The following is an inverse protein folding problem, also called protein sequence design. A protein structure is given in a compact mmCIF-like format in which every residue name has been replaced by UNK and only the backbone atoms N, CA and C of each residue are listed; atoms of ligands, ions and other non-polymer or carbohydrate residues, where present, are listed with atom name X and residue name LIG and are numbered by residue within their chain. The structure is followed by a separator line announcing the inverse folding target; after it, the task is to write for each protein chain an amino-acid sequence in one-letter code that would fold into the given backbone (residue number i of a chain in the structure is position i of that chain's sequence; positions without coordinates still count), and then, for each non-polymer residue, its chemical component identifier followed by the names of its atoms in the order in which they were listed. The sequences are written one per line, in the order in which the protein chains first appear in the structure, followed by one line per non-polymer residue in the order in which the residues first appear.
data_IF_503013470167
#
_entry.id   IF_503013470167
#
_cell.length_a   1.000
_cell.length_b   1.000
_cell.length_c   1.000
_cell.angle_alpha   90.00
_cell.angle_beta   90.00
_cell.angle_gamma   90.00
#
_symmetry.space_group_name_H-M   'P 1'
#
loop_
_entity.id
_entity.type
_entity.pdbx_description
1 polymer ?
#
# COMPACT_ATOMS: atom_id res chain seq x y z
N UNK A 1 -16.64 -7.38 2.67
CA UNK A 1 -15.48 -7.43 4.46
C UNK A 1 -14.51 -6.47 4.45
N UNK A 2 -13.84 -5.69 3.80
CA UNK A 2 -12.68 -4.73 4.29
C UNK A 2 -13.80 -3.25 4.44
N UNK A 3 -14.59 -3.43 4.41
CA UNK A 3 -16.13 -1.89 5.14
C UNK A 3 -15.68 -2.65 7.05
N UNK A 4 -15.88 -4.13 7.01
CA UNK A 4 -16.06 -4.46 8.78
C UNK A 4 -14.27 -4.63 9.14
N UNK A 5 -13.40 -4.42 8.52
CA UNK A 5 -12.69 -4.60 8.89
C UNK A 5 -12.02 -3.13 9.46
N UNK A 6 -12.24 -2.28 8.68
CA UNK A 6 -12.25 -0.87 9.13
C UNK A 6 -12.62 -0.26 10.29
N UNK A 7 -14.12 -0.91 10.02
CA UNK A 7 -15.06 -0.31 11.75
C UNK A 7 -14.45 -0.75 12.82
N UNK A 8 -14.44 -2.20 12.90
CA UNK A 8 -13.48 -2.79 13.66
C UNK A 8 -11.94 -2.39 13.95
N UNK A 9 -11.55 -2.09 12.85
CA UNK A 9 -9.75 -1.53 13.45
C UNK A 9 -10.06 0.20 14.19
N UNK A 10 -10.96 0.87 13.76
CA UNK A 10 -11.63 1.79 14.21
C UNK A 10 -11.68 1.73 15.83
N UNK A 11 -12.96 0.88 15.88
CA UNK A 11 -13.50 0.47 17.71
C UNK A 11 -12.27 -0.31 18.24
N UNK A 12 -11.64 -0.87 18.15
CA UNK A 12 -10.02 -1.33 18.77
C UNK A 12 -9.30 -0.38 19.04
N UNK A 13 -8.87 0.76 18.27
CA UNK A 13 -8.17 2.14 18.25
C UNK A 13 -8.27 3.18 19.49
N UNK A 14 -10.18 3.15 19.31
CA UNK A 14 -10.97 4.23 20.13
C UNK A 14 -11.01 3.57 21.99
N UNK A 15 -11.33 2.52 21.62
CA UNK A 15 -11.09 1.18 23.11
C UNK A 15 -9.64 1.10 23.95
N UNK A 16 -8.81 1.18 22.87
CA UNK A 16 -7.40 1.20 23.59
C UNK A 16 -7.02 2.57 23.72
N UNK A 17 -7.68 3.74 22.78
CA UNK A 17 -7.26 4.80 23.45
C UNK A 17 -7.98 5.07 24.37
N UNK A 18 -8.86 4.91 24.98
CA UNK A 18 -9.58 5.34 26.24
C UNK A 18 -9.80 4.63 26.99
N UNK A 19 -9.52 3.33 27.16
CA UNK A 19 -9.36 2.14 28.78
C UNK A 19 -7.70 1.64 28.69
N UNK A 20 -6.34 1.70 27.77
CA UNK A 20 -5.79 1.33 28.24
C UNK A 20 -4.10 1.96 27.89
N UNK A 21 -4.38 3.25 26.71
CA UNK A 21 -3.29 3.87 26.83
C UNK A 21 -2.99 4.85 28.11
N UNK A 22 -3.75 5.35 28.70
CA UNK A 22 -3.13 6.31 29.76
C UNK A 22 -2.32 5.08 30.83
N UNK A 23 -2.65 4.34 30.94
CA UNK A 23 -1.50 3.10 31.48
C UNK A 23 -0.56 2.52 30.89
N UNK A 24 -0.81 2.14 29.58
CA UNK A 24 0.42 1.57 29.10
C UNK A 24 1.15 2.38 27.53
N UNK A 25 0.94 3.65 28.10
CA UNK A 25 1.34 4.53 26.86
C UNK A 25 1.61 3.78 25.42
N UNK A 26 1.11 2.98 25.21
CA UNK A 26 1.55 2.11 23.85
C UNK A 26 1.09 3.30 22.69
N UNK A 27 1.27 2.37 21.41
CA UNK A 27 1.10 2.85 20.05
C UNK A 27 0.27 2.04 19.38
N UNK A 28 -1.33 2.39 18.57
CA UNK A 28 -1.41 1.49 17.89
C UNK A 28 -2.15 1.83 16.16
N UNK A 29 -1.50 0.83 15.37
CA UNK A 29 -1.39 1.37 14.31
C UNK A 29 -2.09 0.36 13.13
N UNK A 30 -2.21 0.48 11.99
CA UNK A 30 -2.53 -0.64 11.23
C UNK A 30 -1.41 -0.93 9.60
N UNK A 31 -1.10 -1.99 9.79
CA UNK A 31 0.06 -2.56 8.22
C UNK A 31 -0.72 -3.20 7.32
N UNK A 32 -0.35 -2.74 6.17
CA UNK A 32 -0.64 -2.44 5.17
C UNK A 32 0.08 -3.02 4.23
N UNK A 33 -0.47 -3.25 2.90
CA UNK A 33 0.28 -4.02 2.30
C UNK A 33 0.34 -3.15 0.74
N UNK A 34 1.25 -2.79 0.07
CA UNK A 34 1.01 -2.52 -1.31
C UNK A 34 2.40 -2.64 -2.25
N UNK A 35 2.01 -3.12 -3.52
CA UNK A 35 3.11 -3.36 -4.92
C UNK A 35 3.17 -1.68 -5.07
N UNK A 36 4.17 -1.48 -5.93
CA UNK A 36 4.20 -0.11 -6.54
C UNK A 36 3.94 0.26 -7.34
N UNK A 37 3.36 0.85 -8.15
CA UNK A 37 2.66 0.79 -9.62
C UNK A 37 3.24 1.79 -10.44
N UNK A 38 3.97 1.61 -11.25
CA UNK A 38 5.02 2.31 -12.54
C UNK A 38 3.45 2.10 -13.78
N UNK A 39 3.52 3.13 -14.45
CA UNK A 39 2.55 3.42 -15.49
C UNK A 39 3.39 2.51 -16.45
N UNK A 40 2.95 1.54 -17.26
CA UNK A 40 3.63 1.12 -18.79
C UNK A 40 4.16 2.11 -19.29
N UNK A 41 3.33 3.19 -19.60
CA UNK A 41 3.66 4.05 -20.19
C UNK A 41 3.20 5.11 -19.94
N UNK A 42 4.76 6.14 -19.30
CA UNK A 42 4.56 7.50 -18.39
C UNK A 42 4.09 8.41 -20.05
N UNK A 43 4.04 8.53 -20.65
CA UNK A 43 3.70 9.64 -21.97
C UNK A 43 2.03 9.17 -21.85
N UNK A 44 1.30 8.28 -21.79
CA UNK A 44 -0.24 7.91 -21.55
C UNK A 44 -1.06 8.34 -20.71
N UNK A 45 -1.65 9.70 -20.71
CA UNK A 45 -2.36 9.64 -19.20
C UNK A 45 -3.80 8.88 -18.71
N UNK A 46 -4.01 7.67 -19.69
CA UNK A 46 -4.33 6.84 -18.98
C UNK A 46 -3.50 5.64 -18.31
N UNK A 47 -2.66 5.54 -18.44
CA UNK A 47 -2.01 4.54 -18.13
C UNK A 47 -1.46 5.27 -16.38
N UNK A 48 -1.00 6.64 -16.59
CA UNK A 48 -1.07 7.03 -15.72
C UNK A 48 -2.09 6.93 -14.50
N UNK A 49 -3.15 7.73 -14.84
CA UNK A 49 -4.83 7.18 -14.17
C UNK A 49 -4.90 5.87 -13.87
N UNK A 50 -4.45 4.92 -14.67
CA UNK A 50 -4.62 3.45 -13.93
C UNK A 50 -3.95 3.48 -12.74
N UNK A 51 -2.19 2.98 -13.03
CA UNK A 51 -1.28 3.53 -11.85
C UNK A 51 -1.84 3.84 -10.25
N UNK A 52 -2.08 5.26 -10.77
CA UNK A 52 -2.62 6.03 -9.22
C UNK A 52 -4.52 5.62 -9.00
N UNK A 53 -4.97 4.86 -9.29
CA UNK A 53 -6.28 4.03 -9.49
C UNK A 53 -5.37 2.34 -8.71
N UNK A 54 -4.78 2.02 -9.19
CA UNK A 54 -4.37 0.80 -8.90
C UNK A 54 -3.65 0.56 -7.28
N UNK A 55 -2.71 1.80 -6.67
CA UNK A 55 -2.30 1.92 -5.67
C UNK A 55 -4.01 2.82 -4.56
N UNK A 56 -4.69 3.45 -5.01
CA UNK A 56 -6.26 3.98 -4.31
C UNK A 56 -6.85 2.17 -4.16
N UNK A 57 -6.71 1.42 -5.11
CA UNK A 57 -7.37 0.42 -4.79
C UNK A 57 -6.73 -0.78 -3.83
N UNK A 58 -5.53 -0.56 -4.03
CA UNK A 58 -4.66 -1.71 -3.16
C UNK A 58 -4.47 -1.29 -1.86
N UNK A 59 -3.79 -0.33 -1.64
CA UNK A 59 -3.72 0.87 -0.69
C UNK A 59 -4.53 1.69 0.26
N UNK A 60 -5.16 2.78 -0.77
CA UNK A 60 -5.82 3.75 -0.45
C UNK A 60 -7.08 3.00 -0.18
N UNK A 61 -7.88 1.98 -0.24
CA UNK A 61 -9.13 1.24 0.32
C UNK A 61 -8.80 1.06 1.75
N UNK A 62 -7.82 1.07 2.49
CA UNK A 62 -8.16 0.77 3.49
C UNK A 62 -7.47 2.29 4.60
N UNK A 63 -5.87 2.75 3.85
CA UNK A 63 -5.37 3.78 4.33
C UNK A 63 -6.14 5.35 4.23
N UNK A 64 -6.97 5.57 3.16
CA UNK A 64 -7.57 6.66 2.86
C UNK A 64 -8.67 7.25 3.72
N UNK A 65 -9.50 6.09 4.31
CA UNK A 65 -10.47 6.35 5.21
C UNK A 65 -9.97 6.33 6.39
N UNK A 66 -8.55 6.46 7.40
CA UNK A 66 -8.11 6.05 8.34
C UNK A 66 -7.21 7.26 8.68
N UNK A 67 -6.08 7.59 7.15
CA UNK A 67 -5.44 8.67 7.16
C UNK A 67 -5.78 10.25 6.71
N UNK A 68 -7.28 9.95 5.85
CA UNK A 68 -7.23 11.25 5.12
C UNK A 68 -8.70 11.55 5.82
N UNK A 69 -9.64 11.56 5.14
CA UNK A 69 -11.16 11.95 5.73
C UNK A 69 -12.12 10.76 6.48
N UNK A 70 -11.69 9.77 6.62
CA UNK A 70 -12.80 8.93 7.11
C UNK A 70 -13.97 8.04 6.03
N UNK A 71 -13.50 8.37 4.74
CA UNK A 71 -14.34 7.98 3.83
C UNK A 71 -12.95 6.96 2.86
N UNK A 72 -14.07 6.35 1.62
CA UNK A 72 -12.74 5.66 0.58
C UNK A 72 -12.50 6.77 -0.26
N UNK A 73 -11.34 6.41 -0.99
CA UNK A 73 -11.01 7.39 -2.07
C UNK A 73 -11.97 7.86 -3.37
N UNK A 74 -12.23 9.23 -3.85
CA UNK A 74 -12.70 9.49 -4.50
C UNK A 74 -12.85 8.74 -5.82
N UNK A 75 -11.19 8.55 -6.15
CA UNK A 75 -11.07 7.76 -7.37
C UNK A 75 -11.95 6.41 -7.36
N UNK A 76 -11.25 5.68 -6.40
CA UNK A 76 -11.79 3.99 -5.58
C UNK A 76 -13.82 4.11 -5.91
N UNK A 77 -14.43 4.97 -5.66
CA UNK A 77 -15.59 5.22 -5.40
C UNK A 77 -15.93 5.46 -7.30
N UNK A 78 -15.88 6.13 -7.72
CA UNK A 78 -15.66 7.01 -9.26
C UNK A 78 -15.41 5.29 -10.23
N UNK A 79 -14.57 5.08 -10.24
CA UNK A 79 -14.25 3.73 -11.05
C UNK A 79 -15.51 2.48 -10.69
N UNK A 80 -15.58 2.01 -9.52
CA UNK A 80 -16.70 1.10 -9.38
C UNK A 80 -18.07 1.78 -9.78
N UNK A 81 -18.32 2.92 -9.50
CA UNK A 81 -19.57 3.67 -10.53
C UNK A 81 -19.79 3.71 -11.36
N UNK A 82 -18.46 3.50 -12.36
CA UNK A 82 -18.34 3.45 -13.46
C UNK A 82 -18.29 1.92 -14.20
N UNK A 83 -17.65 1.33 -13.34
CA UNK A 83 -17.69 -0.31 -13.84
C UNK A 83 -19.28 -0.71 -13.52
N UNK A 84 -20.23 -0.32 -12.60
CA UNK A 84 -22.06 -0.81 -12.56
C UNK A 84 -22.37 -0.03 -13.97
N UNK A 85 -21.88 1.04 -14.55
CA UNK A 85 -22.70 1.47 -15.71
C UNK A 85 -22.46 0.85 -17.00
N UNK A 86 -21.19 0.78 -16.81
CA UNK A 86 -20.46 -0.32 -18.20
C UNK A 86 -20.57 -1.29 -18.32
N UNK A 87 -21.03 -2.54 -17.13
CA UNK A 87 -20.99 -4.14 -16.93
C UNK A 87 -22.29 -4.59 -15.99
N UNK A 88 -23.16 -3.33 -16.08
CA UNK A 88 -24.59 -4.12 -15.03
C UNK A 88 -25.23 -5.14 -14.94
N UNK A 89 -24.12 -6.09 -15.31
CA UNK A 89 -24.65 -7.50 -14.99
C UNK A 89 -23.22 -8.04 -13.49
N UNK A 90 -22.25 -6.70 -13.34
CA UNK A 90 -21.38 -6.53 -12.45
C UNK A 90 -21.98 -6.06 -11.50
N UNK A 91 -22.47 -6.32 -10.59
CA UNK A 91 -23.09 -5.49 -9.04
C UNK A 91 -22.02 -5.10 -7.89
N UNK A 92 -21.03 -4.59 -8.39
CA UNK A 92 -19.88 -4.58 -6.86
C UNK A 92 -20.73 -3.38 -6.36
N UNK A 93 -21.11 -3.98 -4.89
CA UNK A 93 -21.42 -2.64 -4.14
C UNK A 93 -20.25 -2.66 -3.28
N UNK A 94 -19.99 -0.95 -3.45
CA UNK A 94 -19.04 -0.13 -2.10
C UNK A 94 -20.17 0.36 -0.99
N UNK A 95 -19.69 -0.18 0.25
CA UNK A 95 -21.06 -0.34 1.49
C UNK A 95 -20.39 1.14 1.55
N UNK A 96 -21.44 2.15 2.18
CA UNK A 96 -21.16 3.85 2.33
C UNK A 96 -20.99 3.58 3.82
N UNK A 97 -19.89 4.45 4.47
CA UNK A 97 -19.57 5.00 5.88
C UNK A 97 -20.75 6.16 6.05
N UNK A 98 -21.58 5.47 7.62
CA UNK A 98 -22.41 6.88 7.80
C UNK A 98 -21.24 7.95 8.30
N UNK A 99 -21.59 9.32 8.56
CA UNK A 99 -20.91 10.34 9.01
C UNK A 99 -20.69 10.00 10.60
N UNK A 100 -21.01 9.04 10.89
CA UNK A 100 -20.44 9.12 12.43
C UNK A 100 -19.36 7.80 12.49
N UNK A 101 -19.43 6.61 11.67
CA UNK A 101 -18.29 6.14 10.92
C UNK A 101 -17.23 6.28 10.45
N UNK A 102 -17.31 7.73 9.50
CA UNK A 102 -16.27 8.33 8.82
C UNK A 102 -15.38 9.11 10.24
N UNK A 103 -15.66 9.68 10.73
CA UNK A 103 -15.45 10.33 12.36
C UNK A 103 -15.06 9.51 13.18
N UNK A 104 -15.10 8.01 13.51
CA UNK A 104 -14.25 7.24 13.92
C UNK A 104 -12.97 6.37 13.06
N UNK A 105 -13.57 6.34 12.00
CA UNK A 105 -12.36 6.48 11.25
C UNK A 105 -11.13 6.81 11.05
N UNK A 106 -11.28 8.21 10.66
CA UNK A 106 -10.70 9.28 10.66
C UNK A 106 -9.41 9.52 12.05
N UNK A 107 -8.50 9.10 12.03
CA UNK A 107 -7.05 9.91 12.49
C UNK A 107 -7.04 8.50 13.50
N UNK A 108 -8.04 7.30 13.43
CA UNK A 108 -7.56 5.97 13.80
C UNK A 108 -6.43 4.85 14.03
N UNK A 109 -5.53 5.97 13.81
CA UNK A 109 -3.77 5.39 14.10
C UNK A 109 -2.97 5.81 14.28
N UNK A 110 -1.70 5.56 15.40
CA UNK A 110 -0.57 6.25 15.75
C UNK A 110 0.55 6.39 14.66
N UNK A 111 0.22 5.25 13.90
CA UNK A 111 1.61 5.01 12.78
C UNK A 111 0.71 4.08 11.73
N UNK A 112 1.72 4.18 10.51
CA UNK A 112 1.14 3.41 9.22
C UNK A 112 2.17 2.33 9.00
N UNK A 113 1.87 0.89 9.15
CA UNK A 113 2.51 -0.08 8.92
C UNK A 113 2.50 -0.11 7.63
N UNK A 114 3.85 -0.46 6.23
CA UNK A 114 4.03 -0.78 5.47
C UNK A 114 4.24 -1.81 4.69
N UNK A 115 3.94 -3.36 4.22
CA UNK A 115 4.32 -4.18 3.73
C UNK A 115 4.65 -3.59 1.73
N UNK A 116 5.95 -4.22 2.08
CA UNK A 116 6.07 -4.08 0.40
C UNK A 116 7.09 -5.07 -0.17
N UNK A 117 7.10 -5.53 -1.30
CA UNK A 117 8.10 -6.67 -1.68
C UNK A 117 8.01 -6.67 -3.38
N UNK A 118 7.56 -6.26 -3.94
CA UNK A 118 7.71 -6.06 -5.68
C UNK A 118 6.91 -4.60 -6.24
N UNK A 119 7.31 -4.06 -7.67
CA UNK A 119 6.47 -3.60 -8.20
C UNK A 119 5.86 -4.26 -9.40
N UNK A 120 5.15 -3.31 -10.02
CA UNK A 120 4.03 -4.00 -11.17
C UNK A 120 4.20 -2.34 -12.35
N UNK A 121 3.98 -2.67 -13.84
CA UNK A 121 3.85 -2.16 -14.47
C UNK A 121 2.21 -1.92 -14.72
N UNK A 122 1.65 -1.14 -14.65
CA UNK A 122 -0.02 -0.81 -14.89
C UNK A 122 -0.36 0.08 -16.09
N UNK A 123 -0.91 -0.43 -17.01
CA UNK A 123 -1.94 0.03 -18.11
C UNK A 123 -3.46 0.26 -17.66
N UNK A 124 -3.71 0.88 -18.13
CA UNK A 124 -5.49 0.87 -18.32
C UNK A 124 -6.06 -0.54 -19.31
N UNK A 125 -7.34 -1.37 -18.39
CA UNK A 125 -7.46 -2.02 -18.93
C UNK A 125 -7.99 -1.64 -20.35
N UNK A 126 -8.08 -2.83 -21.47
CA UNK A 126 -9.53 -2.55 -21.92
C UNK A 126 -10.46 -3.64 -21.77
N UNK A 127 -11.48 -3.17 -21.97
CA UNK A 127 -12.72 -3.39 -20.85
C UNK A 127 -13.05 -4.61 -22.29
N UNK A 128 -13.04 -5.52 -22.39
CA UNK A 128 -13.32 -6.87 -23.14
C UNK A 128 -14.46 -7.52 -22.63
N UNK A 129 -14.74 -7.56 -21.32
CA UNK A 129 -15.38 -8.69 -20.98
C UNK A 129 -15.89 -7.92 -19.29
N UNK A 130 -16.79 -8.51 -19.21
CA UNK A 130 -17.90 -8.02 -17.37
C UNK A 130 -17.37 -9.45 -16.93
N UNK A 131 -16.16 -9.92 -16.42
CA UNK A 131 -15.96 -11.18 -15.67
C UNK A 131 -15.35 -10.31 -14.33
N UNK A 132 -16.11 -10.99 -13.09
CA UNK A 132 -15.59 -10.14 -12.25
C UNK A 132 -14.46 -10.51 -11.67
N UNK A 133 -13.07 -9.70 -11.88
CA UNK A 133 -11.81 -9.70 -11.12
C UNK A 133 -11.61 -8.41 -10.43
N UNK A 134 -10.20 -8.37 -9.73
CA UNK A 134 -10.15 -7.04 -8.78
C UNK A 134 -9.74 -5.96 -10.32
N UNK A 135 -8.44 -6.72 -10.91
CA UNK A 135 -8.19 -5.40 -12.37
C UNK A 135 -9.30 -5.37 -13.06
N UNK A 136 -10.48 -6.14 -13.29
CA UNK A 136 -11.66 -5.39 -13.94
C UNK A 136 -12.20 -4.36 -13.30
N UNK A 137 -12.22 -4.60 -12.33
CA UNK A 137 -13.13 -3.56 -11.31
C UNK A 137 -12.30 -2.70 -11.02
N UNK A 138 -10.87 -2.52 -11.12
CA UNK A 138 -10.47 -1.39 -11.18
C UNK A 138 -9.89 -0.83 -12.32
N UNK A 139 -10.31 -1.49 -13.32
CA UNK A 139 -9.70 -0.69 -14.63
C UNK A 139 -8.70 -0.46 -15.00
N UNK A 140 -7.47 -1.61 -14.68
CA UNK A 140 -6.27 -1.63 -14.91
C UNK A 140 -5.26 -2.76 -15.32
N UNK A 141 -4.84 -3.39 -15.96
CA UNK A 141 -4.04 -4.19 -16.03
C UNK A 141 -2.76 -4.42 -15.71
N UNK A 142 -2.55 -5.39 -14.88
CA UNK A 142 -0.85 -5.31 -14.41
C UNK A 142 0.29 -6.30 -15.45
N UNK A 143 1.35 -5.85 -15.43
CA UNK A 143 2.67 -5.97 -16.72
C UNK A 143 3.62 -6.05 -15.07
N UNK A 144 4.68 -7.25 -15.84
CA UNK A 144 5.82 -7.09 -15.24
C UNK A 144 7.21 -6.97 -16.56
N UNK A 145 8.05 -6.24 -16.05
CA UNK A 145 9.08 -5.70 -17.24
C UNK A 145 10.00 -7.27 -16.97
N UNK A 146 10.07 -8.01 -18.05
CA UNK A 146 11.22 -9.12 -18.48
C UNK A 146 12.11 -8.97 -18.16
N UNK A 147 12.84 -7.85 -17.76
CA UNK A 147 14.15 -8.04 -17.43
C UNK A 147 14.34 -7.76 -15.62
N UNK A 148 13.37 -7.70 -15.41
CA UNK A 148 13.43 -7.65 -13.64
C UNK A 148 13.34 -8.77 -13.01
N UNK A 149 14.52 -9.04 -12.54
CA UNK A 149 15.03 -10.40 -11.40
C UNK A 149 13.89 -10.77 -10.38
N UNK A 150 13.51 -12.47 -11.33
CA UNK A 150 12.45 -13.16 -10.47
C UNK A 150 12.94 -13.41 -9.37
N UNK A 151 12.21 -13.52 -8.30
CA UNK A 151 12.44 -14.71 -7.43
C UNK A 151 12.06 -15.92 -7.68
N UNK A 152 12.41 -16.55 -6.33
CA UNK A 152 11.33 -18.37 -6.76
C UNK A 152 9.84 -18.53 -6.42
N UNK A 153 9.13 -16.95 -6.11
CA UNK A 153 7.94 -16.99 -5.99
C UNK A 153 7.42 -16.35 -7.21
N UNK A 154 6.20 -16.58 -7.84
CA UNK A 154 6.23 -15.83 -9.44
C UNK A 154 5.56 -14.61 -9.19
N UNK A 155 5.34 -14.35 -8.34
CA UNK A 155 4.87 -12.95 -8.36
C UNK A 155 5.37 -11.79 -7.87
N UNK A 156 6.73 -12.82 -7.33
CA UNK A 156 8.28 -11.65 -6.31
C UNK A 156 8.98 -11.31 -7.62
N UNK A 157 9.18 -9.91 -8.31
CA UNK A 157 10.43 -9.45 -8.47
C UNK A 157 10.97 -8.60 -7.96
N UNK A 158 12.38 -8.36 -8.42
CA UNK A 158 13.34 -7.68 -7.34
C UNK A 158 13.53 -5.54 -8.16
N UNK A 159 12.40 -4.92 -7.69
CA UNK A 159 12.93 -3.67 -8.13
C UNK A 159 13.00 -2.91 -6.77
N UNK A 160 13.69 -2.79 -6.47
CA UNK A 160 14.20 -1.91 -5.22
C UNK A 160 13.30 -0.58 -5.01
N UNK A 161 13.79 0.03 -6.57
CA UNK A 161 13.56 2.23 -6.95
C UNK A 161 11.72 1.91 -6.80
N UNK A 162 11.15 0.47 -6.34
CA UNK A 162 9.50 0.99 -6.01
C UNK A 162 9.07 1.56 -4.71
N UNK A 163 10.08 0.67 -4.01
CA UNK A 163 10.03 1.20 -2.01
C UNK A 163 9.88 2.66 -1.98
N UNK A 164 11.10 3.58 -2.81
CA UNK A 164 10.97 4.45 -2.83
C UNK A 164 10.01 5.32 -2.93
N UNK A 165 9.69 5.34 -4.39
CA UNK A 165 8.83 5.51 -4.62
C UNK A 165 6.61 5.29 -4.20
N UNK A 166 7.01 4.06 -3.45
CA UNK A 166 5.72 4.15 -2.83
C UNK A 166 5.88 5.04 -1.38
N UNK A 167 6.92 4.88 -1.35
CA UNK A 167 7.14 6.05 0.27
C UNK A 167 6.74 6.84 0.65
N UNK A 168 6.93 7.65 -0.97
CA UNK A 168 6.88 9.08 -0.72
C UNK A 168 5.16 9.21 -1.16
N UNK A 169 4.94 8.57 -2.24
CA UNK A 169 2.99 8.52 -2.75
C UNK A 169 2.19 8.47 -0.91
N UNK A 170 2.75 7.23 -0.34
CA UNK A 170 2.19 7.35 0.93
C UNK A 170 2.53 8.78 1.71
N UNK A 171 3.44 8.68 2.03
CA UNK A 171 3.58 10.27 2.66
C UNK A 171 3.14 11.02 2.03
N UNK A 172 3.20 11.79 1.18
CA UNK A 172 2.47 12.82 0.22
C UNK A 172 0.84 12.53 0.52
N UNK A 173 0.38 11.29 0.09
CA UNK A 173 -1.39 11.27 0.06
C UNK A 173 -1.75 11.05 1.73
N UNK A 174 -1.20 10.43 2.63
CA UNK A 174 -1.96 9.71 3.55
C UNK A 174 -1.23 10.34 4.74
N UNK A 175 -0.19 10.25 4.98
CA UNK A 175 0.53 10.32 6.31
C UNK A 175 0.63 12.01 6.65
N UNK A 176 0.94 12.79 5.33
CA UNK A 176 1.47 14.00 5.09
C UNK A 176 2.73 14.44 6.25
N UNK A 177 3.98 13.55 6.83
CA UNK A 177 4.38 13.62 7.68
C UNK A 177 4.20 13.74 9.04
N UNK A 178 2.69 13.86 9.34
CA UNK A 178 1.99 13.81 10.65
C UNK A 178 2.31 12.54 11.08
N UNK A 179 1.87 11.51 10.96
CA UNK A 179 1.80 9.79 10.97
C UNK A 179 3.64 8.98 10.64
N UNK A 180 4.09 8.43 11.65
CA UNK A 180 5.42 7.92 11.22
C UNK A 180 4.48 6.89 10.30
N UNK A 181 5.70 5.99 9.40
CA UNK A 181 5.66 5.29 8.63
C UNK A 181 6.21 4.46 8.78
N UNK A 182 6.33 2.71 9.31
CA UNK A 182 7.17 1.62 9.39
C UNK A 182 6.93 0.59 8.49
N UNK A 183 8.04 0.62 7.85
CA UNK A 183 8.61 -0.76 7.14
C UNK A 183 8.04 -2.07 8.16
N UNK A 184 7.15 -2.54 7.79
CA UNK A 184 6.86 -3.91 8.35
C UNK A 184 6.85 -5.51 7.95
N UNK A 185 7.35 -5.22 6.83
CA UNK A 185 6.77 -6.44 5.60
C UNK A 185 8.06 -6.20 4.62
N UNK A 186 8.97 -6.87 4.84
CA UNK A 186 10.00 -6.30 3.23
C UNK A 186 10.67 -7.96 2.89
N UNK A 187 11.35 -9.06 1.98
CA UNK A 187 11.96 -9.90 1.59
C UNK A 187 11.36 -10.52 0.51
N UNK A 188 12.24 -11.55 0.38
CA UNK A 188 12.27 -12.44 -0.87
C UNK A 188 12.32 -13.74 -0.67
N UNK A 189 11.62 -14.50 -0.90
CA UNK A 189 11.72 -15.92 -1.31
C UNK A 189 12.87 -16.46 -1.90
N UNK A 190 13.75 -17.49 -1.42
CA UNK A 190 14.84 -18.13 -1.81
C UNK A 190 14.31 -19.52 -2.75
N UNK A 191 15.19 -20.40 -3.59
CA UNK A 191 14.69 -21.40 -3.89
C UNK A 191 15.10 -22.60 -3.00
N UNK A 192 14.73 -24.04 -3.11
CA UNK A 192 14.92 -25.12 -2.04
C UNK A 192 16.53 -25.48 -2.64
N UNK A 193 17.28 -25.28 -3.58
CA UNK A 193 18.07 -25.79 -3.93
C UNK A 193 19.53 -24.89 -3.56
N UNK A 194 19.63 -23.83 -2.87
CA UNK A 194 19.90 -22.45 -2.22
C UNK A 194 21.13 -23.23 -1.19
N UNK A 195 21.80 -22.59 -1.04
CA UNK A 195 22.76 -23.08 0.28
C UNK A 195 22.25 -21.78 1.42
N UNK A 196 21.47 -22.51 2.15
CA UNK A 196 20.60 -21.44 3.30
C UNK A 196 21.99 -20.74 3.98
N UNK A 197 23.04 -21.27 3.96
CA UNK A 197 23.69 -20.36 5.51
C UNK A 197 24.92 -19.49 4.71
N UNK A 198 24.47 -19.45 3.45
CA UNK A 198 25.31 -18.79 2.19
C UNK A 198 24.82 -17.71 1.31
N UNK A 199 23.39 -17.08 2.17
CA UNK A 199 22.43 -16.17 1.64
C UNK A 199 22.89 -14.85 1.41
N UNK A 200 23.30 -14.58 0.17
CA UNK A 200 23.86 -13.51 -0.75
C UNK A 200 22.72 -12.61 -1.29
N UNK A 201 22.11 -13.96 -2.49
CA UNK A 201 20.84 -13.07 -2.73
C UNK A 201 19.55 -12.24 -1.63
N UNK A 202 19.34 -12.72 -0.17
CA UNK A 202 18.74 -12.03 0.47
C UNK A 202 19.87 -10.69 1.25
N UNK A 203 20.75 -10.83 1.29
CA UNK A 203 21.54 -9.66 1.48
C UNK A 203 21.83 -9.25 0.11
N UNK A 204 21.89 -8.96 -0.64
CA UNK A 204 21.90 -8.25 -1.69
C UNK A 204 20.65 -7.28 -1.93
N UNK A 205 19.72 -8.10 -2.10
CA UNK A 205 17.83 -7.85 -1.80
C UNK A 205 18.09 -6.82 -0.46
N UNK A 206 18.22 -7.09 0.32
CA UNK A 206 18.00 -5.95 1.86
C UNK A 206 19.07 -4.85 1.39
N UNK A 207 20.28 -4.62 1.05
CA UNK A 207 21.16 -3.60 1.21
C UNK A 207 20.54 -3.16 -0.55
N UNK A 208 19.97 -3.35 -1.57
CA UNK A 208 19.22 -2.50 -2.17
C UNK A 208 17.93 -1.77 -1.49
N UNK A 209 17.39 -2.46 -1.46
CA UNK A 209 15.88 -2.12 -0.47
C UNK A 209 16.39 -0.63 0.52
N UNK A 210 17.22 -1.39 1.68
CA UNK A 210 17.73 0.00 2.59
C UNK A 210 17.88 0.94 2.26
N UNK A 211 18.57 1.03 0.80
CA UNK A 211 19.45 2.07 -0.01
C UNK A 211 18.76 2.87 -0.86
N UNK A 212 17.69 2.37 -1.33
CA UNK A 212 16.55 2.88 -2.08
C UNK A 212 15.61 4.05 -0.88
N UNK A 213 15.06 3.21 0.48
CA UNK A 213 14.45 3.51 1.51
C UNK A 213 15.42 5.38 2.09
N UNK A 214 16.78 4.93 2.39
CA UNK A 214 17.75 5.73 2.78
C UNK A 214 17.80 7.21 1.47
N UNK A 215 18.11 6.73 0.45
CA UNK A 215 17.77 7.91 -0.08
C UNK A 215 16.34 8.67 -0.75
N UNK A 216 15.41 8.18 0.05
CA UNK A 216 13.86 8.96 -0.33
C UNK A 216 14.36 9.24 0.98
N UNK A 217 14.70 9.64 1.84
CA UNK A 217 14.82 10.21 3.34
C UNK A 217 15.83 11.65 3.12
N UNK A 218 16.78 11.24 2.05
CA UNK A 218 17.67 12.07 1.89
C UNK A 218 17.00 12.99 0.57
N UNK A 219 16.58 12.95 -0.50
CA UNK A 219 16.34 13.19 -1.35
C UNK A 219 14.85 14.62 -1.51
N UNK A 220 14.96 15.43 0.16
CA UNK A 220 14.59 17.05 0.06
C UNK A 220 12.72 16.52 -0.02
N UNK A 221 12.05 15.90 -0.04
CA UNK A 221 10.79 15.68 0.01
C UNK A 221 9.79 16.21 1.29
N UNK A 222 9.92 16.77 1.72
CA UNK A 222 9.00 17.65 3.20
C UNK A 222 8.10 16.47 3.72
N UNK A 223 8.94 15.82 4.12
CA UNK A 223 8.21 14.49 5.30
C UNK A 223 9.23 14.10 6.07
N UNK A 224 9.27 14.18 7.30
CA UNK A 224 9.44 13.69 8.53
C UNK A 224 9.42 11.96 8.40
N UNK A 225 10.54 11.33 7.57
CA UNK A 225 9.94 10.39 7.49
C UNK A 225 11.23 9.98 8.76
N UNK A 226 10.62 9.47 9.79
CA UNK A 226 10.54 8.43 11.17
C UNK A 226 10.85 6.89 11.15
N UNK A 227 11.91 6.77 10.32
CA UNK A 227 12.12 5.09 10.40
C UNK A 227 12.46 5.24 11.94
N UNK A 228 11.42 4.28 12.51
CA UNK A 228 10.57 4.46 13.61
C UNK A 228 11.43 4.31 15.50
N UNK A 229 12.00 5.21 15.67
CA UNK A 229 11.88 4.90 16.81
C UNK A 229 13.66 6.34 17.36
N UNK A 230 13.31 6.81 18.54
CA UNK A 230 14.84 7.58 19.21
C UNK A 230 15.73 6.71 19.35
N UNK A 231 16.07 5.70 18.59
CA UNK A 231 16.60 4.25 18.96
C UNK A 231 17.44 4.17 17.42
N UNK A 232 18.71 3.62 17.40
CA UNK A 232 19.03 3.38 16.04
C UNK A 232 19.32 1.92 15.52
N UNK A 233 18.04 1.26 15.67
CA UNK A 233 17.60 -0.07 14.94
C UNK A 233 16.29 -0.09 13.86
N UNK A 234 16.55 -0.37 12.60
CA UNK A 234 15.84 -0.18 11.52
C UNK A 234 15.12 -1.86 12.16
N UNK A 235 13.50 -1.89 12.89
CA UNK A 235 12.79 -3.24 13.12
C UNK A 235 12.79 -3.51 11.89
N UNK A 236 13.32 -4.32 11.07
CA UNK A 236 12.82 -5.25 9.76
C UNK A 236 12.19 -6.38 10.62
N UNK A 237 10.59 -6.90 11.01
CA UNK A 237 10.83 -8.36 10.45
C UNK A 237 10.76 -9.30 9.92
N UNK A 238 11.44 -10.03 10.14
CA UNK A 238 11.88 -11.53 8.57
C UNK A 238 10.66 -12.33 8.66
#
# INVERSE_FOLDING_TARGET
MAHLVLKAHARVWHHYNSHYRPQQQGRVGIVLNSDWAEPLSPERPEDLSASERFLHFMLGWFAHPIFVDGDYPAALKAQIQQMNQQCPSLVAQLPEFTEAEKQLLKGSADFLGLSHYTSRLISTAQQDSCIPSYDTIGGFSQHVDPAWPQTSSPWIYVVPWGIRRLLQFVSLEYTRGKVPIYLAGNGMPIGETEDLLEDSLRVDYFNKYINEVLKGKNGGYAGDWKVGGTSPSLQISV
#
